data_IF_478007401721
#
_entry.id   IF_478007401721
#
_cell.length_a   1.000
_cell.length_b   1.000
_cell.length_c   1.000
_cell.angle_alpha   90.00
_cell.angle_beta   90.00
_cell.angle_gamma   90.00
#
_symmetry.space_group_name_H-M   'P 1'
#
loop_
_entity.id
_entity.type
_entity.pdbx_description
1 polymer ?
#
# COMPACT_ATOMS: atom_id res chain seq x y z
N UNK A 1 -22.07 16.45 -16.46
CA UNK A 1 -21.21 17.21 -16.59
C UNK A 1 -19.81 16.71 -16.92
N UNK A 2 -19.52 17.31 -17.52
CA UNK A 2 -17.94 16.93 -18.69
C UNK A 2 -16.69 16.33 -17.54
N UNK A 3 -16.23 15.61 -17.21
CA UNK A 3 -14.66 15.36 -16.86
C UNK A 3 -13.90 15.97 -17.90
N UNK A 4 -13.40 16.70 -16.99
CA UNK A 4 -12.30 17.95 -17.78
C UNK A 4 -11.35 16.87 -16.94
N UNK A 5 -11.08 15.74 -17.95
CA UNK A 5 -9.42 15.59 -17.85
C UNK A 5 -8.44 16.14 -18.39
N UNK A 6 -7.93 17.07 -17.42
CA UNK A 6 -6.97 18.06 -17.83
C UNK A 6 -6.36 17.06 -19.02
N UNK A 7 -5.99 17.25 -20.05
CA UNK A 7 -4.94 16.65 -21.32
C UNK A 7 -3.58 17.46 -20.96
N UNK A 8 -3.25 17.28 -19.92
CA UNK A 8 -1.65 17.36 -20.42
C UNK A 8 -0.92 16.97 -21.21
N UNK A 9 0.17 17.90 -22.54
CA UNK A 9 0.85 17.70 -23.38
C UNK A 9 1.43 16.89 -22.57
N UNK A 10 1.51 15.57 -24.05
CA UNK A 10 3.33 14.83 -23.74
C UNK A 10 4.52 15.43 -23.00
N UNK A 11 4.43 16.07 -23.68
CA UNK A 11 5.71 17.10 -23.13
C UNK A 11 5.75 17.73 -21.71
N UNK A 12 4.66 18.02 -21.18
CA UNK A 12 4.27 18.46 -19.80
C UNK A 12 4.06 17.30 -18.65
N UNK A 13 3.72 16.62 -19.43
CA UNK A 13 3.48 14.84 -18.59
C UNK A 13 5.17 13.84 -18.67
N UNK A 14 6.42 14.38 -19.39
CA UNK A 14 7.79 14.04 -19.35
C UNK A 14 8.32 14.77 -18.14
N UNK A 15 8.31 16.25 -18.57
CA UNK A 15 8.92 16.96 -17.85
C UNK A 15 8.42 16.63 -16.10
N UNK A 16 7.11 16.72 -15.75
CA UNK A 16 6.48 16.49 -14.51
C UNK A 16 6.83 14.85 -13.74
N UNK A 17 7.31 13.96 -14.90
CA UNK A 17 7.63 12.88 -14.55
C UNK A 17 9.10 12.65 -14.02
N UNK A 18 10.02 13.34 -14.91
CA UNK A 18 11.28 13.83 -14.67
C UNK A 18 11.69 14.44 -13.19
N UNK A 19 10.99 15.65 -13.04
CA UNK A 19 10.54 16.37 -11.50
C UNK A 19 10.32 15.25 -10.25
N UNK A 20 9.51 14.65 -10.82
CA UNK A 20 8.73 13.07 -9.53
C UNK A 20 10.08 12.17 -9.06
N UNK A 21 10.76 12.23 -10.46
CA UNK A 21 11.77 10.92 -10.44
C UNK A 21 12.85 11.40 -9.24
N UNK A 22 13.43 13.07 -9.58
CA UNK A 22 14.28 13.74 -9.30
C UNK A 22 14.04 14.09 -7.69
N UNK A 23 12.73 14.66 -7.57
CA UNK A 23 12.69 14.30 -5.73
C UNK A 23 12.61 13.18 -5.30
N UNK A 24 11.82 12.06 -5.88
CA UNK A 24 11.70 10.72 -5.21
C UNK A 24 13.72 10.34 -5.15
N UNK A 25 14.21 10.76 -5.72
CA UNK A 25 15.54 10.22 -5.76
C UNK A 25 16.39 11.20 -4.54
N UNK A 26 15.60 12.60 -4.69
CA UNK A 26 16.73 13.58 -3.46
C UNK A 26 15.77 13.14 -1.79
N UNK A 27 14.77 12.17 -2.13
CA UNK A 27 13.83 12.16 -0.87
C UNK A 27 15.02 10.50 -0.51
N UNK A 28 15.17 9.51 -1.16
CA UNK A 28 15.67 8.59 -0.92
C UNK A 28 17.04 8.55 -0.76
N UNK A 29 17.64 9.64 -1.11
CA UNK A 29 19.19 9.12 -0.86
C UNK A 29 19.96 9.23 0.59
N UNK A 30 19.30 10.29 1.52
CA UNK A 30 19.82 9.72 3.07
C UNK A 30 19.95 7.95 3.43
N UNK A 31 18.97 7.55 2.56
CA UNK A 31 18.59 5.90 3.34
C UNK A 31 19.34 5.14 2.51
N UNK A 32 20.20 5.74 1.40
CA UNK A 32 20.62 4.13 0.65
C UNK A 32 21.84 3.43 1.04
N UNK A 33 22.27 3.88 2.49
CA UNK A 33 22.99 3.21 3.24
C UNK A 33 22.73 2.02 4.18
N UNK A 34 21.56 2.46 4.35
CA UNK A 34 20.48 1.12 5.08
C UNK A 34 19.50 1.11 5.05
N UNK A 35 19.06 1.16 3.65
CA UNK A 35 17.81 0.42 2.79
C UNK A 35 18.62 0.34 1.61
N UNK A 36 17.58 -1.20 0.65
CA UNK A 36 17.75 -2.19 0.02
C UNK A 36 17.50 -1.11 -1.04
N UNK A 37 18.14 -0.69 -2.23
CA UNK A 37 17.42 -0.12 -3.39
C UNK A 37 17.31 -1.33 -4.68
N UNK A 38 16.58 -1.44 -4.97
CA UNK A 38 15.96 -2.40 -6.08
C UNK A 38 14.76 -2.26 -7.29
N UNK A 39 14.75 -2.53 -8.65
CA UNK A 39 14.42 -1.93 -9.47
C UNK A 39 13.10 -3.31 -9.62
N UNK A 40 13.29 -4.69 -8.41
CA UNK A 40 12.68 -6.02 -9.27
C UNK A 40 12.55 -6.60 -7.73
N UNK A 41 11.89 -7.54 -7.75
CA UNK A 41 11.82 -8.00 -6.41
C UNK A 41 11.32 -7.62 -5.53
N UNK A 42 10.95 -6.45 -4.91
CA UNK A 42 10.39 -6.32 -3.66
C UNK A 42 9.48 -6.66 -3.05
N UNK A 43 8.70 -7.54 -3.44
CA UNK A 43 7.71 -8.87 -2.81
C UNK A 43 8.74 -10.28 -2.36
N UNK A 44 9.61 -10.26 -2.87
CA UNK A 44 10.34 -11.14 -2.00
C UNK A 44 11.38 -10.80 -0.77
N UNK A 45 11.59 -9.66 -1.09
CA UNK A 45 12.30 -8.65 -0.50
C UNK A 45 11.64 -8.62 1.09
N UNK A 46 10.46 -7.68 0.96
CA UNK A 46 8.90 -7.77 1.81
C UNK A 46 9.11 -9.35 2.27
N UNK A 47 9.02 -10.02 1.68
CA UNK A 47 8.73 -11.71 2.00
C UNK A 47 9.89 -12.28 3.71
N UNK A 48 10.51 -11.69 2.98
CA UNK A 48 12.26 -11.97 4.05
C UNK A 48 12.35 -11.36 4.87
N UNK A 49 11.58 -10.07 5.13
CA UNK A 49 12.11 -9.38 5.84
C UNK A 49 10.74 -9.41 7.28
N UNK A 50 9.93 -10.52 7.00
CA UNK A 50 8.67 -10.75 8.07
C UNK A 50 9.73 -11.62 9.09
N UNK A 51 9.61 -11.13 10.16
CA UNK A 51 10.21 -11.84 11.07
C UNK A 51 9.41 -12.01 12.51
N UNK A 52 7.91 -12.09 12.57
CA UNK A 52 6.89 -11.78 13.94
C UNK A 52 6.25 -12.84 13.00
N UNK A 53 5.66 -13.59 14.11
CA UNK A 53 3.95 -14.22 13.91
C UNK A 53 3.20 -13.01 13.90
N UNK A 54 1.81 -12.91 13.07
CA UNK A 54 0.67 -12.44 13.41
C UNK A 54 0.23 -12.18 11.73
N UNK A 55 -0.67 -11.30 11.98
CA UNK A 55 -1.30 -11.39 10.90
C UNK A 55 -0.82 -10.39 9.53
N UNK A 56 -1.24 -11.08 8.65
CA UNK A 56 -0.75 -10.98 7.20
C UNK A 56 -1.92 -10.28 6.42
N UNK A 57 -1.74 -9.01 6.34
CA UNK A 57 -3.10 -8.26 5.75
C UNK A 57 -2.91 -7.24 4.70
N UNK A 58 -3.59 -7.65 3.09
CA UNK A 58 -3.45 -6.66 2.18
C UNK A 58 -4.42 -5.95 1.84
N UNK A 59 -4.73 -4.34 1.36
CA UNK A 59 -5.10 -3.42 1.38
C UNK A 59 -5.80 -3.28 -0.18
N UNK A 60 -6.55 -3.21 -0.56
CA UNK A 60 -6.28 -3.22 -2.26
C UNK A 60 -6.39 -4.73 -2.84
N UNK A 61 -6.66 -5.43 -3.29
CA UNK A 61 -6.34 -6.86 -3.94
C UNK A 61 -6.86 -6.61 -5.37
N UNK A 62 -7.88 -6.05 -5.96
CA UNK A 62 -8.27 -6.15 -7.46
C UNK A 62 -8.55 -7.77 -7.86
N UNK A 63 -7.56 -7.86 -8.88
CA UNK A 63 -7.13 -9.42 -9.48
C UNK A 63 -6.58 -10.72 -8.55
N UNK A 64 -6.01 -9.84 -7.31
CA UNK A 64 -5.36 -10.94 -6.30
C UNK A 64 -4.04 -11.40 -6.50
N UNK A 65 -3.53 -10.67 -7.38
CA UNK A 65 -1.74 -11.06 -8.49
C UNK A 65 -0.66 -11.13 -7.20
N UNK A 66 -0.85 -10.02 -6.21
CA UNK A 66 0.01 -9.71 -5.08
C UNK A 66 -0.30 -10.68 -4.03
N UNK A 67 -1.30 -10.90 -3.53
CA UNK A 67 -1.87 -11.54 -2.47
C UNK A 67 -1.55 -12.87 -2.76
N UNK A 68 -1.94 -13.49 -4.41
CA UNK A 68 -1.47 -14.84 -4.27
C UNK A 68 -0.68 -15.11 -4.24
N UNK A 69 0.50 -14.47 -5.43
CA UNK A 69 2.22 -14.44 -4.80
C UNK A 69 2.93 -14.55 -3.12
N UNK A 70 2.38 -13.84 -2.02
CA UNK A 70 2.65 -13.81 -0.83
C UNK A 70 1.97 -15.33 -0.48
N UNK A 71 0.96 -15.54 -0.74
CA UNK A 71 0.26 -16.70 -0.18
C UNK A 71 1.02 -17.78 -0.68
N UNK A 72 1.26 -18.14 -1.89
CA UNK A 72 2.17 -19.01 -2.81
C UNK A 72 3.83 -19.01 -1.87
N UNK A 73 4.21 -17.87 -1.32
CA UNK A 73 5.71 -18.60 -1.02
C UNK A 73 5.19 -18.49 0.60
N UNK A 74 4.20 -18.24 1.50
CA UNK A 74 3.94 -18.85 2.77
C UNK A 74 3.19 -19.56 2.70
N UNK A 75 2.74 -20.94 2.14
CA UNK A 75 1.75 -21.78 2.16
C UNK A 75 1.00 -22.09 3.47
N UNK A 76 1.65 -22.37 4.52
CA UNK A 76 0.96 -22.26 5.90
C UNK A 76 0.49 -21.03 6.59
N UNK A 77 0.61 -19.43 6.09
CA UNK A 77 0.24 -18.67 6.37
C UNK A 77 -0.85 -18.09 6.22
N UNK A 78 -1.72 -17.40 6.75
CA UNK A 78 -2.97 -17.33 6.69
C UNK A 78 -3.47 -15.67 6.04
N UNK A 79 -3.81 -15.78 4.81
CA UNK A 79 -3.38 -14.07 4.06
C UNK A 79 -4.80 -12.95 4.30
N UNK A 80 -5.36 -12.03 4.62
CA UNK A 80 -6.84 -11.16 5.04
C UNK A 80 -6.32 -10.56 3.48
N UNK A 81 -7.26 -10.39 2.26
CA UNK A 81 -7.27 -9.15 2.01
C UNK A 81 -8.66 -8.60 1.40
N UNK A 82 -8.42 -7.11 1.59
CA UNK A 82 -9.49 -6.08 1.77
C UNK A 82 -9.84 -5.57 0.53
N UNK A 83 -11.36 -5.60 0.06
CA UNK A 83 -11.38 -4.92 -1.08
C UNK A 83 -12.92 -4.69 -1.28
N UNK A 84 -13.20 -3.32 -1.84
CA UNK A 84 -15.06 -3.47 -1.98
C UNK A 84 -14.85 -4.28 -3.71
N UNK A 85 -13.95 -4.36 -4.31
CA UNK A 85 -14.17 -5.03 -5.89
C UNK A 85 -14.83 -3.88 -6.68
N UNK A 86 -15.25 -2.54 -6.12
CA UNK A 86 -15.90 -1.97 -6.55
C UNK A 86 -15.21 -0.51 -7.53
N UNK A 87 -14.02 -0.76 -7.22
CA UNK A 87 -12.48 0.28 -8.07
C UNK A 87 -12.31 1.28 -6.75
N UNK A 88 -12.09 2.06 -7.31
CA UNK A 88 -11.52 3.84 -6.38
C UNK A 88 -12.96 4.48 -6.01
N UNK A 89 -12.88 5.05 -5.14
CA UNK A 89 -13.93 5.88 -4.53
C UNK A 89 -14.05 7.52 -4.96
N UNK A 90 -12.25 7.74 -5.29
CA UNK A 90 -11.70 9.09 -5.54
C UNK A 90 -11.34 8.96 -6.83
N UNK A 91 -10.85 10.07 -7.19
CA UNK A 91 -9.92 10.16 -8.85
C UNK A 91 -8.02 10.06 -7.71
N UNK A 92 -7.67 9.80 -8.44
CA UNK A 92 -5.71 9.24 -8.44
C UNK A 92 -5.09 10.46 -8.34
N UNK A 93 -5.00 11.29 -7.18
CA UNK A 93 -4.25 12.51 -7.92
C UNK A 93 -2.64 12.37 -8.48
N UNK A 94 -2.75 12.82 -9.28
CA UNK A 94 -1.78 12.81 -10.08
C UNK A 94 -1.80 11.36 -10.90
N UNK A 95 -2.45 10.89 -10.90
CA UNK A 95 -2.55 9.37 -11.79
C UNK A 95 -3.87 9.65 -12.86
N UNK A 96 -3.56 9.11 -14.21
CA UNK A 96 -4.38 8.95 -15.35
C UNK A 96 -5.80 8.56 -14.43
N UNK A 97 -5.82 7.71 -13.98
CA UNK A 97 -7.00 6.59 -13.40
C UNK A 97 -7.65 7.64 -12.71
N UNK A 98 -8.75 7.34 -12.49
CA UNK A 98 -10.47 7.83 -12.26
C UNK A 98 -10.89 7.44 -11.17
N UNK A 99 -12.31 7.39 -10.68
CA UNK A 99 -13.42 6.90 -10.01
C UNK A 99 -13.51 5.20 -10.91
N UNK A 100 -13.57 3.87 -10.66
CA UNK A 100 -14.16 2.66 -10.44
C UNK A 100 -13.15 2.17 -11.12
N UNK A 101 -12.12 2.64 -11.78
CA UNK A 101 -10.45 1.96 -12.19
C UNK A 101 -10.43 0.40 -11.01
N UNK A 102 -9.61 -0.07 -11.67
CA UNK A 102 -9.32 -1.82 -10.56
C UNK A 102 -11.18 -2.11 -10.56
N UNK A 103 -12.37 -1.87 -10.97
CA UNK A 103 -13.47 -2.91 -10.43
C UNK A 103 -13.25 -4.05 -10.82
N UNK A 104 -13.99 -4.79 -10.77
CA UNK A 104 -14.45 -6.36 -10.72
C UNK A 104 -16.09 -5.87 -10.81
N UNK A 105 -16.71 -5.41 -10.53
CA UNK A 105 -18.00 -5.23 -10.28
C UNK A 105 -18.52 -5.84 -9.17
N UNK A 106 -17.57 -5.64 -8.41
CA UNK A 106 -18.06 -6.10 -6.36
C UNK A 106 -17.62 -7.79 -6.93
N UNK A 107 -17.40 -8.88 -7.61
CA UNK A 107 -17.25 -9.97 -8.12
C UNK A 107 -15.84 -9.98 -7.08
N UNK A 108 -15.57 -11.19 -6.40
CA UNK A 108 -14.35 -11.88 -5.96
C UNK A 108 -13.08 -12.48 -6.88
N UNK A 109 -12.31 -12.05 -6.91
CA UNK A 109 -11.20 -12.82 -7.92
C UNK A 109 -11.16 -14.53 -7.31
N UNK A 110 -10.59 -15.21 -8.12
CA UNK A 110 -10.50 -16.66 -7.39
C UNK A 110 -8.54 -16.53 -6.75
N UNK A 111 -8.51 -17.02 -5.69
CA UNK A 111 -7.52 -16.73 -4.98
C UNK A 111 -7.26 -17.86 -4.43
N UNK A 112 -5.55 -18.24 -4.03
CA UNK A 112 -5.52 -19.37 -3.17
C UNK A 112 -5.59 -19.89 -1.76
N UNK A 113 -6.38 -20.88 -1.48
CA UNK A 113 -6.83 -21.60 -0.21
C UNK A 113 -6.61 -21.36 0.95
N UNK A 114 -4.97 -20.69 0.91
CA UNK A 114 -4.51 -19.98 2.08
C UNK A 114 -5.29 -17.98 2.17
N UNK A 115 -5.68 -17.68 1.29
CA UNK A 115 -6.50 -16.39 1.45
C UNK A 115 -7.96 -16.49 1.85
N UNK A 116 -8.23 -14.99 2.00
CA UNK A 116 -9.42 -14.98 2.62
C UNK A 116 -9.75 -13.48 2.06
N UNK A 117 -10.87 -13.57 1.22
CA UNK A 117 -11.30 -11.95 0.74
C UNK A 117 -12.23 -11.39 1.62
N UNK A 118 -12.25 -10.21 1.75
CA UNK A 118 -12.91 -9.75 2.86
C UNK A 118 -13.73 -8.29 1.88
N UNK A 119 -14.82 -8.79 1.26
CA UNK A 119 -15.46 -7.81 0.62
C UNK A 119 -16.09 -6.34 1.20
N UNK A 120 -15.92 -5.22 1.07
CA UNK A 120 -16.55 -4.11 1.35
C UNK A 120 -15.64 -3.18 1.66
N UNK A 121 -16.05 -1.28 1.79
CA UNK A 121 -15.10 -0.34 1.89
C UNK A 121 -14.45 -0.94 3.39
N UNK A 122 -13.41 -0.19 3.53
CA UNK A 122 -12.54 -0.44 4.88
C UNK A 122 -13.14 0.05 5.91
N UNK A 123 -13.46 0.94 5.95
CA UNK A 123 -14.52 1.60 7.07
C UNK A 123 -15.76 0.63 7.86
N UNK A 124 -15.96 -0.13 6.96
CA UNK A 124 -17.13 -1.20 7.44
C UNK A 124 -16.45 -2.38 8.20
N UNK A 125 -15.33 -2.79 7.11
CA UNK A 125 -14.89 -4.26 6.99
C UNK A 125 -14.16 -4.34 8.32
N UNK A 126 -12.82 -3.45 8.16
CA UNK A 126 -11.48 -3.68 8.92
C UNK A 126 -12.05 -3.60 10.12
N UNK A 127 -13.00 -2.63 11.22
CA UNK A 127 -13.24 -2.40 12.31
C UNK A 127 -14.30 -3.78 12.89
N UNK A 128 -14.72 -4.71 11.92
CA UNK A 128 -15.62 -5.69 12.25
C UNK A 128 -14.36 -7.16 12.83
N UNK A 129 -13.29 -6.66 11.66
CA UNK A 129 -12.65 -8.02 11.63
C UNK A 129 -11.49 -7.72 12.62
N UNK A 130 -11.07 -6.21 13.13
CA UNK A 130 -9.85 -6.45 13.83
C UNK A 130 -10.82 -7.12 15.91
N UNK A 131 -12.06 -5.90 15.76
CA UNK A 131 -12.41 -6.82 16.99
C UNK A 131 -11.96 -8.06 17.52
N UNK A 132 -12.39 -8.84 16.49
CA UNK A 132 -12.20 -10.63 16.74
C UNK A 132 -10.54 -11.02 16.67
N UNK A 133 -9.97 -10.20 16.21
CA UNK A 133 -8.07 -10.23 15.92
C UNK A 133 -7.87 -9.72 17.27
N UNK A 134 -6.96 -11.23 18.17
CA UNK A 134 -6.28 -10.64 19.33
C UNK A 134 -4.51 -10.37 18.86
N UNK A 135 -4.43 -10.98 17.69
CA UNK A 135 -3.00 -11.05 17.25
C UNK A 135 -2.44 -9.39 16.74
N UNK A 136 -1.34 -9.03 16.59
CA UNK A 136 -0.71 -8.16 16.23
C UNK A 136 -0.51 -8.03 15.04
N UNK A 137 -0.27 -7.43 14.13
CA UNK A 137 -0.02 -7.46 12.75
C UNK A 137 1.21 -7.40 12.14
N UNK A 138 2.13 -8.53 11.69
CA UNK A 138 2.99 -8.86 11.42
C UNK A 138 3.73 -8.45 10.08
N UNK A 139 2.42 -8.05 8.83
CA UNK A 139 3.10 -7.59 7.77
C UNK A 139 1.88 -6.91 7.17
N UNK A 140 1.42 -5.73 6.05
CA UNK A 140 1.10 -4.97 6.19
C UNK A 140 1.28 -4.52 4.12
N UNK A 141 0.38 -4.85 3.54
CA UNK A 141 0.34 -4.27 1.92
C UNK A 141 -0.38 -3.48 2.04
N UNK A 142 0.02 -2.39 1.93
CA UNK A 142 -0.96 -1.21 1.64
C UNK A 142 -0.92 -1.03 -0.12
N UNK A 143 -1.63 -1.52 -0.92
CA UNK A 143 -1.97 -1.02 -2.28
C UNK A 143 -3.28 -0.80 -2.66
N UNK A 144 -3.46 0.38 -2.27
CA UNK A 144 -4.86 0.86 -2.78
C UNK A 144 -4.61 2.46 -2.77
N UNK A 145 -3.59 2.76 -3.10
CA UNK A 145 -3.40 3.64 -4.46
C UNK A 145 -3.96 5.38 -3.54
N UNK A 146 -4.90 5.79 -3.04
CA UNK A 146 -5.45 6.48 -2.90
C UNK A 146 -4.91 7.05 -1.51
N UNK A 147 -4.77 8.53 -1.43
CA UNK A 147 -4.53 9.37 -0.12
C UNK A 147 -5.80 8.40 0.88
N UNK A 148 -7.30 9.20 0.49
CA UNK A 148 -8.29 8.77 1.17
C UNK A 148 -8.29 7.03 2.12
N UNK A 149 -7.69 6.38 0.86
CA UNK A 149 -8.01 4.71 1.26
C UNK A 149 -7.10 4.60 2.06
N UNK A 150 -5.45 5.15 1.99
CA UNK A 150 -4.45 4.64 2.93
C UNK A 150 -4.70 5.45 3.99
N UNK A 151 -5.14 6.65 4.52
CA UNK A 151 -5.53 6.91 5.70
C UNK A 151 -6.38 6.09 6.27
N UNK A 152 -7.72 5.98 5.39
CA UNK A 152 -8.68 5.07 6.18
C UNK A 152 -8.28 3.58 7.07
N UNK A 153 -7.53 3.46 6.39
CA UNK A 153 -6.81 1.75 6.79
C UNK A 153 -6.22 1.96 8.01
N UNK A 154 -4.87 3.28 8.14
CA UNK A 154 -3.91 3.61 8.50
C UNK A 154 -4.46 4.14 10.15
N UNK A 155 -5.60 4.96 10.23
CA UNK A 155 -6.68 5.56 11.42
C UNK A 155 -7.47 4.31 11.90
N UNK A 156 -8.05 3.28 11.13
CA UNK A 156 -8.77 2.54 11.81
C UNK A 156 -7.94 1.38 12.66
N UNK A 157 -6.71 0.71 11.62
CA UNK A 157 -5.29 0.01 12.21
C UNK A 157 -5.31 0.58 13.67
N UNK A 158 -4.58 2.04 13.72
CA UNK A 158 -3.90 2.29 14.77
C UNK A 158 -2.64 2.27 15.01
N UNK A 159 -2.03 2.96 15.96
CA UNK A 159 -0.59 3.04 16.19
C UNK A 159 -0.41 1.23 17.09
N UNK A 160 -1.26 1.53 17.98
CA UNK A 160 -1.29 -0.13 18.98
C UNK A 160 -1.23 -1.51 18.16
N UNK A 161 -1.72 -1.62 16.82
CA UNK A 161 -1.45 -2.83 16.44
C UNK A 161 -0.17 -2.83 15.72
N UNK A 162 0.56 -2.04 15.46
CA UNK A 162 1.47 -1.56 14.56
C UNK A 162 2.72 -1.82 15.75
N UNK A 163 3.35 -3.34 15.97
CA UNK A 163 4.10 -3.21 17.12
C UNK A 163 5.88 -3.42 16.40
N UNK A 164 6.99 -3.00 17.46
CA UNK A 164 8.00 -3.32 16.80
C UNK A 164 8.62 -4.78 15.99
N UNK A 165 8.82 -4.54 14.88
CA UNK A 165 9.05 -5.64 13.84
C UNK A 165 7.80 -5.90 12.58
N UNK A 166 6.85 -5.14 12.73
CA UNK A 166 6.03 -4.68 12.05
C UNK A 166 6.41 -4.44 10.54
N UNK A 167 6.04 -4.82 9.62
CA UNK A 167 6.73 -4.76 8.22
C UNK A 167 5.23 -3.90 7.57
N UNK A 168 5.69 -3.23 6.77
CA UNK A 168 4.63 -2.34 6.08
C UNK A 168 4.88 -2.08 4.66
N UNK A 169 4.71 -2.45 3.71
CA UNK A 169 4.60 -2.49 2.15
C UNK A 169 3.94 -1.32 1.58
N UNK A 170 4.17 -0.59 1.30
CA UNK A 170 3.39 0.76 0.23
C UNK A 170 3.74 0.75 -1.16
N UNK A 171 2.84 -0.09 -1.67
CA UNK A 171 3.04 0.00 -3.78
C UNK A 171 3.63 1.45 -4.12
N UNK A 172 2.38 2.29 -3.86
CA UNK A 172 2.68 3.67 -4.92
C UNK A 172 3.00 4.81 -3.79
N UNK A 173 4.86 4.73 -3.78
CA UNK A 173 5.06 5.44 -2.54
C UNK A 173 5.99 6.28 -2.76
N UNK A 174 6.50 6.16 -4.09
CA UNK A 174 7.42 7.65 -4.68
C UNK A 174 7.83 7.15 -5.98
N UNK A 175 8.14 8.10 -6.69
CA UNK A 175 8.68 8.15 -8.42
C UNK A 175 7.37 7.97 -9.36
N UNK A 176 6.37 8.45 -9.13
CA UNK A 176 5.32 9.15 -10.00
C UNK A 176 5.05 10.32 -10.35
N UNK A 177 4.26 11.40 -10.84
CA UNK A 177 3.70 12.25 -10.76
C UNK A 177 2.77 12.50 -9.34
N UNK A 178 2.73 13.53 -8.72
CA UNK A 178 1.75 13.65 -7.28
C UNK A 178 2.02 12.23 -6.06
N UNK A 179 2.90 11.75 -6.15
CA UNK A 179 3.17 10.95 -5.82
C UNK A 179 3.21 11.28 -3.80
N UNK A 180 3.81 12.54 -3.25
CA UNK A 180 3.68 13.45 -2.17
C UNK A 180 2.15 13.93 -1.62
N UNK A 181 1.33 12.93 -2.51
CA UNK A 181 -0.32 13.48 -2.30
C UNK A 181 -1.01 11.88 -2.33
N UNK A 182 -0.61 10.90 -2.06
CA UNK A 182 -1.11 10.04 -2.24
C UNK A 182 -0.65 9.20 -0.16
N UNK A 183 0.02 7.65 -0.97
CA UNK A 183 0.01 6.62 0.27
C UNK A 183 1.12 7.18 1.31
N UNK A 184 2.30 8.14 0.22
CA UNK A 184 3.44 8.80 1.10
C UNK A 184 3.06 9.54 2.30
N UNK A 185 1.76 10.75 1.99
CA UNK A 185 1.29 12.07 2.62
C UNK A 185 0.04 11.01 3.85
N UNK A 186 -0.72 9.78 3.36
CA UNK A 186 -1.33 9.74 4.49
C UNK A 186 0.01 8.91 5.75
N UNK A 187 0.99 8.04 5.25
CA UNK A 187 1.93 7.82 6.21
C UNK A 187 2.49 8.78 7.11
N UNK A 188 2.96 9.98 6.10
CA UNK A 188 3.72 11.15 7.07
C UNK A 188 3.14 11.59 7.67
N UNK A 189 1.80 11.30 7.70
CA UNK A 189 0.48 12.37 8.68
C UNK A 189 -0.13 11.52 9.87
N UNK A 190 0.22 9.96 9.05
CA UNK A 190 0.07 9.22 10.79
C UNK A 190 1.41 9.00 11.41
N UNK A 191 2.49 9.02 10.77
CA UNK A 191 3.42 8.91 11.68
C UNK A 191 3.82 10.03 12.64
N UNK A 192 3.39 11.34 12.48
CA UNK A 192 3.60 12.90 12.62
C UNK A 192 2.68 12.58 14.15
N UNK A 193 0.93 12.10 13.65
CA UNK A 193 0.40 12.04 14.70
C UNK A 193 0.28 11.67 15.73
N UNK A 194 0.71 10.33 15.56
CA UNK A 194 0.92 9.13 16.79
C UNK A 194 2.36 9.32 17.19
N UNK A 195 3.22 9.60 16.72
CA UNK A 195 4.96 9.48 16.82
C UNK A 195 4.88 8.12 16.96
N UNK A 196 5.22 7.73 15.61
CA UNK A 196 5.43 6.35 15.24
C UNK A 196 6.83 5.91 14.98
N UNK A 197 7.70 5.32 15.57
CA UNK A 197 8.97 5.26 15.21
C UNK A 197 9.47 4.34 13.94
N UNK A 198 10.35 4.37 13.10
CA UNK A 198 9.81 3.02 11.68
C UNK A 198 11.63 3.71 11.28
N UNK A 199 12.31 2.49 10.30
CA UNK A 199 12.70 2.57 9.26
C UNK A 199 12.18 2.66 8.15
N UNK A 200 13.22 2.89 6.95
CA UNK A 200 12.81 2.22 5.46
C UNK A 200 14.00 1.16 5.59
N UNK A 201 13.26 0.28 4.88
CA UNK A 201 14.48 -1.20 4.64
C UNK A 201 14.37 -1.61 3.24
N UNK A 202 13.72 -0.84 2.54
CA UNK A 202 13.32 -1.53 1.02
C UNK A 202 12.99 0.27 0.33
N UNK A 203 13.73 0.60 -0.56
CA UNK A 203 13.34 1.26 -1.57
C UNK A 203 13.05 0.44 -3.28
N UNK A 204 11.68 0.19 -3.78
CA UNK A 204 11.84 -0.50 -5.35
C UNK A 204 11.44 0.94 -6.25
N UNK A 205 11.26 0.04 -7.50
CA UNK A 205 10.15 1.03 -8.46
C UNK A 205 9.60 2.39 -7.83
N UNK A 206 8.51 1.88 -7.24
CA UNK A 206 7.58 3.20 -6.55
C UNK A 206 6.89 2.32 -5.06
N UNK A 207 7.72 1.53 -4.84
CA UNK A 207 7.52 1.03 -3.34
C UNK A 207 8.28 0.65 -2.55
N UNK A 208 7.80 1.64 -1.49
CA UNK A 208 8.86 1.21 -0.01
C UNK A 208 8.34 0.62 0.98
N UNK A 209 9.51 -0.47 1.93
CA UNK A 209 9.45 -1.27 2.68
C UNK A 209 9.41 -0.60 4.05
N UNK A 210 8.47 -0.45 5.17
CA UNK A 210 8.99 0.64 6.10
C UNK A 210 8.91 -0.89 7.63
N UNK A 211 10.26 -0.75 8.37
CA UNK A 211 9.58 -1.83 9.27
C UNK A 211 9.33 -0.09 11.03
N UNK A 212 8.52 -0.84 11.43
CA UNK A 212 8.52 -0.23 12.64
C UNK A 212 9.40 -0.27 14.17
N UNK A 213 9.65 0.58 14.46
CA UNK A 213 11.10 -0.13 15.34
C UNK A 213 10.66 0.44 17.41
#
# INVERSE_FOLDING_TARGET
>A
MKNFFKQISKVAFDVLAEEAAKESADYIRPYIKEAIITDTGWWNVALEKIEIDGLHLEFGVYRGESIDYFSSKKPNTLWYGFDSFEGFQEDWQGGFYGKKTYSLNGQKPVVNKNVKLIKGYFKDTLPKFLKNKKQDIAFLHIDCDTYQSTKEVLDIIGPKKLVSNTRILFDEYTSYIGWKENEFKAWKEFVQKHNVNYKYEMFGDRQALIKIT
#
